data_IF_823439757746
#
_entry.id   IF_823439757746
#
_cell.length_a   1.000
_cell.length_b   1.000
_cell.length_c   1.000
_cell.angle_alpha   90.00
_cell.angle_beta   90.00
_cell.angle_gamma   90.00
#
_symmetry.space_group_name_H-M   'P 1'
#
loop_
_entity.id
_entity.type
_entity.pdbx_description
1 polymer ?
#
# COMPACT_ATOMS: atom_id res chain seq x y z
N UNK A 1 14.59 14.67 -1.82
CA UNK A 1 14.24 14.98 -0.73
C UNK A 1 13.64 13.83 0.50
N UNK A 2 13.66 14.27 1.38
CA UNK A 2 13.30 13.18 2.45
C UNK A 2 11.51 13.84 2.55
N UNK A 3 10.74 12.83 2.71
CA UNK A 3 9.62 13.28 3.53
C UNK A 3 9.11 12.61 4.68
N UNK A 4 8.14 13.85 5.24
CA UNK A 4 7.73 12.77 6.73
C UNK A 4 6.28 13.71 6.70
N UNK A 5 5.71 12.64 7.61
CA UNK A 5 4.08 13.44 7.68
C UNK A 5 4.35 14.93 8.77
N UNK A 6 3.56 15.88 7.93
CA UNK A 6 3.11 17.04 8.81
C UNK A 6 3.07 17.43 10.29
N UNK A 7 3.45 17.77 11.06
CA UNK A 7 2.89 17.88 12.14
C UNK A 7 2.11 19.04 12.36
N UNK A 8 1.92 19.78 11.54
CA UNK A 8 1.23 21.09 11.31
C UNK A 8 0.82 21.51 10.27
N UNK A 9 -0.47 22.09 9.74
CA UNK A 9 -0.96 22.50 8.41
C UNK A 9 0.05 24.02 7.82
N UNK A 10 0.09 24.76 9.37
CA UNK A 10 0.45 26.44 8.95
C UNK A 10 2.18 26.57 8.96
N UNK A 11 2.82 25.91 9.63
CA UNK A 11 4.24 25.74 9.59
C UNK A 11 5.23 24.56 9.16
N UNK A 12 4.32 23.16 9.04
CA UNK A 12 5.11 22.30 8.84
C UNK A 12 4.40 21.84 7.75
N UNK A 13 3.81 21.68 6.91
CA UNK A 13 3.28 21.34 5.63
C UNK A 13 3.46 21.70 4.73
N UNK A 14 4.41 20.81 3.39
CA UNK A 14 4.73 21.41 2.02
C UNK A 14 4.16 21.55 1.38
N UNK A 15 3.16 21.20 1.02
CA UNK A 15 2.11 21.48 0.31
C UNK A 15 0.80 22.74 0.34
N UNK A 16 0.87 23.04 1.87
CA UNK A 16 0.51 24.18 2.07
C UNK A 16 0.73 25.17 1.99
N UNK A 17 2.49 25.09 2.09
CA UNK A 17 3.01 26.32 2.07
C UNK A 17 3.98 27.02 0.80
N UNK A 18 4.20 25.63 -0.25
CA UNK A 18 4.49 26.24 -1.66
C UNK A 18 3.62 26.38 -2.62
N UNK A 19 3.27 27.90 -2.31
CA UNK A 19 2.41 29.00 -3.36
C UNK A 19 2.80 27.88 -5.14
N UNK A 20 2.56 27.18 -5.73
CA UNK A 20 1.85 27.13 -6.99
C UNK A 20 1.20 27.27 -7.58
N UNK A 21 0.43 28.31 -7.22
CA UNK A 21 -0.54 28.87 -8.05
C UNK A 21 0.39 30.17 -9.53
N UNK A 22 -0.59 30.07 -10.35
CA UNK A 22 0.24 31.00 -11.08
C UNK A 22 1.21 30.77 -12.31
N UNK A 23 2.34 29.61 -11.69
CA UNK A 23 3.49 29.14 -12.64
C UNK A 23 2.82 28.48 -13.51
N UNK A 24 3.47 28.26 -14.46
CA UNK A 24 3.59 27.60 -16.41
C UNK A 24 4.88 26.70 -16.34
N UNK A 25 4.72 26.05 -17.19
CA UNK A 25 6.01 24.98 -17.42
C UNK A 25 7.19 26.01 -17.85
N UNK A 26 7.21 26.89 -18.11
CA UNK A 26 8.03 28.38 -18.46
C UNK A 26 8.88 28.90 -17.35
N UNK A 27 7.70 29.10 -16.05
CA UNK A 27 8.11 29.99 -14.86
C UNK A 27 8.48 28.90 -13.94
N UNK A 28 7.85 27.79 -13.81
CA UNK A 28 7.67 26.46 -13.22
C UNK A 28 9.65 26.39 -11.87
N UNK A 29 10.45 27.29 -12.76
CA UNK A 29 11.80 27.12 -12.01
C UNK A 29 11.87 28.25 -11.08
N UNK A 30 11.00 28.83 -10.99
CA UNK A 30 11.01 30.19 -10.09
C UNK A 30 10.27 29.92 -8.67
N UNK A 31 9.61 28.73 -8.67
CA UNK A 31 8.84 28.97 -7.34
C UNK A 31 9.76 28.11 -6.65
N UNK A 32 10.01 28.33 -5.43
CA UNK A 32 10.75 28.61 -4.24
C UNK A 32 10.00 27.64 -3.00
N UNK A 33 10.69 26.08 -3.07
CA UNK A 33 10.31 25.35 -1.97
C UNK A 33 11.10 25.04 -1.05
N UNK A 34 10.16 25.53 0.75
CA UNK A 34 10.34 25.48 1.45
C UNK A 34 11.08 24.60 2.07
N UNK A 35 12.20 24.51 2.60
CA UNK A 35 12.67 23.40 3.44
C UNK A 35 13.06 23.32 4.82
N UNK A 36 11.65 22.72 5.13
CA UNK A 36 10.74 22.21 6.13
C UNK A 36 10.75 20.95 6.99
N UNK A 37 10.56 20.62 8.48
CA UNK A 37 10.72 18.69 8.87
C UNK A 37 9.51 18.27 8.46
N UNK A 38 8.60 18.62 7.42
CA UNK A 38 7.86 17.88 6.56
C UNK A 38 8.60 17.31 5.29
N UNK A 39 9.49 18.02 4.75
CA UNK A 39 10.17 17.92 3.43
C UNK A 39 11.30 18.38 3.53
N UNK A 40 12.40 18.05 3.70
CA UNK A 40 13.60 18.23 4.01
C UNK A 40 14.86 18.43 2.99
N UNK A 41 15.44 19.16 1.91
CA UNK A 41 16.19 18.83 0.97
C UNK A 41 17.02 17.89 1.36
N UNK A 42 17.79 16.88 0.41
CA UNK A 42 19.16 16.30 0.53
C UNK A 42 20.28 17.49 0.92
N UNK A 43 20.73 16.85 1.84
CA UNK A 43 22.19 17.27 2.24
C UNK A 43 23.01 17.38 1.05
N UNK A 44 23.95 18.29 0.61
CA UNK A 44 24.65 18.44 -0.91
C UNK A 44 26.01 17.44 0.03
N UNK A 45 26.40 16.42 -0.65
CA UNK A 45 27.24 15.67 -0.15
C UNK A 45 28.97 16.63 -0.33
N UNK A 46 29.31 16.14 0.50
CA UNK A 46 30.85 17.03 0.71
C UNK A 46 32.13 16.16 1.21
N UNK A 47 32.89 16.31 1.60
CA UNK A 47 34.15 15.14 1.44
C UNK A 47 34.08 14.49 3.30
N UNK A 48 33.46 15.20 4.24
CA UNK A 48 32.67 14.43 5.07
C UNK A 48 31.74 13.11 5.45
N UNK A 49 31.21 13.45 4.03
CA UNK A 49 29.52 13.07 3.72
C UNK A 49 29.84 12.27 1.91
N UNK A 50 30.60 11.47 2.47
CA UNK A 50 30.80 10.64 0.84
C UNK A 50 29.62 9.88 0.21
N UNK A 51 29.23 9.47 -0.85
CA UNK A 51 28.25 8.89 -1.80
C UNK A 51 28.25 7.70 -0.92
N UNK A 52 26.79 7.25 -1.01
CA UNK A 52 26.97 6.22 -0.42
C UNK A 52 26.85 5.15 -1.36
N UNK A 53 28.05 4.39 -1.54
CA UNK A 53 28.09 2.87 -2.53
C UNK A 53 27.00 1.68 -2.59
N UNK A 54 26.76 2.03 -3.85
CA UNK A 54 25.13 0.57 -3.85
C UNK A 54 26.13 -0.38 -3.59
N UNK A 55 25.52 -1.72 -2.62
CA UNK A 55 26.04 -2.63 -2.56
C UNK A 55 25.84 -3.68 -3.73
N UNK A 56 27.26 -3.85 -4.44
CA UNK A 56 27.64 -4.88 -5.48
C UNK A 56 26.77 -5.97 -5.22
N UNK A 57 26.70 -6.64 -4.49
CA UNK A 57 25.56 -7.80 -3.86
C UNK A 57 24.53 -7.43 -3.64
N UNK A 58 23.64 -7.98 -3.73
CA UNK A 58 22.54 -8.27 -3.12
C UNK A 58 22.37 -9.68 -2.41
N UNK A 59 23.09 -10.52 -1.46
CA UNK A 59 23.34 -11.37 -0.62
C UNK A 59 21.76 -11.53 -0.39
N UNK A 60 20.45 -12.26 -0.90
CA UNK A 60 19.50 -12.56 -0.27
C UNK A 60 19.99 -13.19 0.99
N UNK A 61 20.09 -12.70 2.10
CA UNK A 61 20.12 -14.21 2.88
C UNK A 61 19.21 -15.32 2.95
N UNK A 62 19.37 -16.80 2.52
CA UNK A 62 18.66 -17.88 2.50
C UNK A 62 18.12 -17.55 4.11
N UNK A 63 16.67 -18.13 4.80
CA UNK A 63 16.38 -18.16 6.16
C UNK A 63 16.97 -19.64 5.63
N UNK A 64 17.93 -20.19 6.19
CA UNK A 64 18.10 -21.59 6.46
C UNK A 64 17.83 -21.41 7.93
N UNK A 65 17.42 -22.26 8.50
CA UNK A 65 16.58 -23.53 8.34
C UNK A 65 15.50 -24.08 9.43
N UNK A 66 14.55 -24.70 8.45
CA UNK A 66 14.04 -26.00 9.33
C UNK A 66 14.19 -27.02 8.08
N UNK A 67 15.19 -28.26 8.65
CA UNK A 67 15.34 -28.89 7.85
C UNK A 67 13.95 -30.31 7.68
N UNK A 68 13.66 -30.58 6.55
CA UNK A 68 13.25 -31.32 6.29
C UNK A 68 13.83 -32.74 6.36
N UNK A 69 13.87 -33.48 7.64
CA UNK A 69 14.28 -34.54 7.79
C UNK A 69 12.80 -35.66 7.83
N UNK A 70 12.87 -35.90 6.26
CA UNK A 70 12.32 -36.98 6.01
C UNK A 70 13.09 -38.58 6.01
N UNK A 71 12.34 -39.21 6.41
CA UNK A 71 12.88 -40.88 6.55
C UNK A 71 12.56 -41.51 5.92
N UNK A 72 13.59 -41.76 4.09
CA UNK A 72 13.50 -42.45 3.53
C UNK A 72 13.36 -44.05 3.74
N UNK A 73 12.70 -44.84 3.71
CA UNK A 73 12.33 -46.54 3.77
C UNK A 73 11.57 -47.02 2.56
N UNK A 74 12.09 -47.26 1.68
CA UNK A 74 12.03 -48.34 1.51
C UNK A 74 10.35 -48.97 0.62
N UNK A 75 10.16 -50.02 -0.56
CA UNK A 75 9.07 -49.66 -1.66
C UNK A 75 7.91 -51.13 -0.59
N UNK A 76 6.86 -51.21 -1.00
CA UNK A 76 6.33 -52.44 -0.68
C UNK A 76 4.90 -52.32 0.03
N UNK A 77 3.45 -52.50 -0.90
CA UNK A 77 2.18 -52.95 -0.07
C UNK A 77 1.49 -52.85 1.22
N UNK A 78 0.06 -52.63 0.97
CA UNK A 78 -1.23 -52.80 1.76
C UNK A 78 -1.10 -52.71 3.31
N UNK A 79 -1.73 -52.08 3.89
CA UNK A 79 -3.36 -52.47 3.98
C UNK A 79 -3.49 -51.18 4.48
N UNK A 80 -5.16 -50.41 4.31
CA UNK A 80 -6.01 -50.38 5.16
C UNK A 80 -5.82 -50.29 6.53
N UNK A 81 -5.95 -49.22 7.63
CA UNK A 81 -5.98 -48.95 8.99
C UNK A 81 -6.08 -47.18 9.18
N UNK A 82 -7.64 -46.95 9.45
CA UNK A 82 -7.57 -45.93 10.69
C UNK A 82 -6.87 -45.50 11.48
N UNK A 83 -6.13 -44.36 11.80
CA UNK A 83 -5.32 -44.29 12.63
C UNK A 83 -4.92 -42.33 13.05
N UNK A 84 -6.16 -42.18 13.53
CA UNK A 84 -6.46 -40.70 14.40
C UNK A 84 -5.30 -40.39 14.04
N UNK A 85 -4.86 -39.29 13.50
CA UNK A 85 -3.56 -38.06 13.55
C UNK A 85 -4.32 -36.93 14.88
N UNK A 86 -4.14 -37.69 15.94
CA UNK A 86 -3.86 -36.62 17.02
C UNK A 86 -2.42 -35.89 17.22
N UNK A 87 -2.42 -34.96 16.24
CA UNK A 87 -1.66 -34.07 16.31
C UNK A 87 -1.89 -32.32 16.29
N UNK A 88 -2.17 -32.18 17.75
CA UNK A 88 -1.92 -30.68 18.41
C UNK A 88 -2.42 -29.53 17.50
N UNK A 89 -3.98 -29.73 17.95
CA UNK A 89 -4.78 -28.33 17.67
C UNK A 89 -4.55 -27.26 18.40
N UNK A 90 -3.65 -26.75 18.64
CA UNK A 90 -3.27 -25.77 19.93
C UNK A 90 -3.62 -24.21 18.62
N UNK A 91 -5.04 -24.03 19.27
CA UNK A 91 -5.78 -23.35 18.88
C UNK A 91 -4.89 -21.88 18.53
N UNK A 92 -4.14 -21.65 16.95
CA UNK A 92 -4.53 -21.10 15.70
C UNK A 92 -5.83 -20.10 15.61
N UNK A 93 -5.89 -19.17 16.48
CA UNK A 93 -7.04 -18.25 16.26
C UNK A 93 -7.49 -17.97 14.61
N UNK A 94 -8.29 -18.90 13.61
CA UNK A 94 -8.02 -18.33 12.48
C UNK A 94 -7.65 -16.67 11.71
N UNK A 95 -6.87 -16.96 11.24
CA UNK A 95 -6.37 -15.56 10.51
C UNK A 95 -7.71 -14.98 9.87
N UNK A 96 -7.98 -13.70 10.52
CA UNK A 96 -9.24 -12.90 9.89
C UNK A 96 -8.21 -12.24 8.75
N UNK A 97 -9.16 -12.20 7.33
CA UNK A 97 -8.61 -10.91 6.13
C UNK A 97 -8.86 -9.80 6.32
N UNK A 98 -7.91 -8.92 6.32
CA UNK A 98 -7.59 -7.78 6.37
C UNK A 98 -8.41 -6.62 5.59
N UNK A 99 -8.50 -5.44 5.51
CA UNK A 99 -8.94 -4.43 4.44
C UNK A 99 -8.27 -4.34 3.18
N UNK A 100 -6.72 -4.63 4.10
CA UNK A 100 -5.38 -4.33 3.06
C UNK A 100 -5.36 -5.64 1.79
N UNK A 101 -5.33 -6.72 2.47
CA UNK A 101 -5.31 -7.98 1.81
C UNK A 101 -6.23 -7.98 0.90
N UNK A 102 -7.66 -8.36 1.61
CA UNK A 102 -8.82 -8.34 0.51
C UNK A 102 -8.32 -6.94 -0.94
N UNK A 103 -8.00 -5.78 -0.13
CA UNK A 103 -7.81 -5.40 -1.67
C UNK A 103 -6.62 -5.42 -2.53
N UNK A 104 -5.61 -6.39 -1.77
CA UNK A 104 -4.07 -6.64 -2.90
C UNK A 104 -5.02 -8.14 -3.42
N UNK A 105 -5.95 -8.76 -2.71
CA UNK A 105 -6.21 -10.01 -3.55
C UNK A 105 -7.48 -9.55 -4.56
N UNK A 106 -8.46 -8.38 -4.63
CA UNK A 106 -9.23 -7.86 -5.77
C UNK A 106 -8.25 -7.69 -7.02
N UNK A 107 -7.08 -6.44 -6.60
CA UNK A 107 -5.78 -6.18 -7.59
C UNK A 107 -5.10 -7.07 -8.14
N UNK A 108 -4.76 -8.14 -7.32
CA UNK A 108 -3.81 -9.53 -7.69
C UNK A 108 -4.48 -10.04 -8.76
N UNK A 109 -6.06 -10.19 -8.66
CA UNK A 109 -6.91 -10.80 -9.67
C UNK A 109 -7.48 -10.60 -10.49
N UNK A 110 -7.27 -9.13 -10.83
CA UNK A 110 -8.16 -7.85 -11.32
C UNK A 110 -9.47 -7.89 -11.56
N UNK A 111 -10.22 -8.08 -10.20
CA UNK A 111 -11.84 -8.26 -10.33
C UNK A 111 -12.57 -7.12 -10.63
N UNK A 112 -13.41 -7.78 -11.31
CA UNK A 112 -14.14 -6.32 -11.59
C UNK A 112 -15.11 -5.71 -10.20
N UNK A 113 -15.80 -4.56 -10.33
CA UNK A 113 -16.25 -4.13 -9.12
C UNK A 113 -17.74 -5.25 -8.60
N UNK A 114 -18.26 -6.12 -9.35
CA UNK A 114 -19.46 -6.93 -8.80
C UNK A 114 -19.09 -8.25 -8.26
N UNK A 115 -17.54 -8.76 -8.66
CA UNK A 115 -17.10 -9.60 -8.60
C UNK A 115 -16.16 -9.64 -7.31
N UNK A 116 -15.54 -8.32 -6.92
CA UNK A 116 -15.01 -7.90 -6.12
C UNK A 116 -15.85 -7.73 -4.59
N UNK A 117 -17.01 -6.97 -4.71
CA UNK A 117 -18.41 -7.20 -3.61
C UNK A 117 -18.83 -8.55 -3.38
N UNK A 118 -18.91 -9.69 -4.57
CA UNK A 118 -19.45 -10.83 -4.32
C UNK A 118 -18.06 -11.56 -3.76
N UNK A 119 -17.20 -11.55 -3.26
CA UNK A 119 -15.72 -12.21 -2.67
C UNK A 119 -15.87 -11.57 -1.69
N UNK A 120 -16.38 -10.23 -1.15
CA UNK A 120 -16.10 -10.24 0.01
C UNK A 120 -17.39 -10.25 0.61
N UNK A 121 -18.52 -10.69 0.25
CA UNK A 121 -19.73 -11.00 0.54
C UNK A 121 -19.34 -12.14 1.19
N UNK A 122 -18.97 -12.80 0.50
CA UNK A 122 -18.70 -14.58 0.81
C UNK A 122 -17.78 -14.73 2.04
N UNK A 123 -16.48 -14.01 2.16
CA UNK A 123 -15.86 -14.05 3.00
C UNK A 123 -16.00 -13.55 4.65
N UNK A 124 -17.50 -12.55 3.82
CA UNK A 124 -17.67 -12.43 5.27
C UNK A 124 -18.67 -13.20 6.08
N UNK A 125 -19.58 -13.89 5.15
CA UNK A 125 -20.74 -14.98 5.22
C UNK A 125 -20.14 -16.27 6.01
N UNK A 126 -18.41 -16.26 5.67
CA UNK A 126 -17.81 -17.05 5.93
C UNK A 126 -16.92 -16.72 7.27
N UNK A 127 -17.60 -15.47 7.96
CA UNK A 127 -16.72 -15.31 8.50
C UNK A 127 -15.29 -14.84 8.92
N UNK A 128 -14.53 -15.20 8.07
CA UNK A 128 -13.12 -14.53 7.33
C UNK A 128 -12.21 -13.84 7.38
N UNK A 129 -13.94 -12.76 7.46
CA UNK A 129 -13.45 -11.19 7.63
C UNK A 129 -13.08 -10.32 9.10
N UNK A 130 -12.04 -9.52 8.84
CA UNK A 130 -11.95 -8.47 10.00
C UNK A 130 -12.86 -7.58 10.20
N UNK A 131 -13.42 -7.52 11.49
CA UNK A 131 -14.60 -6.26 11.85
C UNK A 131 -14.23 -5.21 11.40
N UNK A 132 -15.25 -4.72 10.47
CA UNK A 132 -14.75 -3.41 10.33
C UNK A 132 -14.68 -3.51 8.83
N UNK A 133 -14.10 -4.20 8.28
CA UNK A 133 -13.55 -4.12 6.55
C UNK A 133 -14.80 -3.47 5.73
N UNK A 134 -14.86 -2.76 4.52
CA UNK A 134 -15.95 -2.18 4.06
C UNK A 134 -16.41 -2.73 2.79
N UNK A 135 -16.98 -3.89 2.33
CA UNK A 135 -16.94 -4.48 0.85
C UNK A 135 -17.78 -3.66 0.40
N UNK A 136 -18.45 -2.74 1.13
CA UNK A 136 -19.15 -1.47 -0.15
C UNK A 136 -18.26 -0.20 -0.68
N UNK A 137 -16.72 -0.18 -0.29
CA UNK A 137 -15.64 0.34 -0.99
C UNK A 137 -15.57 0.52 -2.40
N UNK A 138 -16.03 -0.99 -2.96
CA UNK A 138 -15.75 -1.82 -4.23
C UNK A 138 -16.60 -0.30 -5.14
N UNK A 139 -17.99 -0.12 -5.04
CA UNK A 139 -18.95 0.66 -5.39
C UNK A 139 -18.38 2.02 -5.73
N UNK A 140 -17.27 2.40 -4.56
CA UNK A 140 -17.22 3.64 -4.65
C UNK A 140 -15.98 4.31 -5.71
N UNK A 141 -14.87 2.64 -5.37
CA UNK A 141 -13.81 2.56 -6.06
C UNK A 141 -13.80 2.82 -7.79
N UNK A 142 -14.40 2.43 -8.40
CA UNK A 142 -14.63 2.26 -9.86
C UNK A 142 -15.26 4.04 -10.38
N UNK A 143 -15.96 4.71 -9.33
CA UNK A 143 -16.40 5.82 -9.35
C UNK A 143 -15.47 7.05 -9.71
N UNK A 144 -14.23 6.71 -8.97
CA UNK A 144 -12.83 7.47 -9.17
C UNK A 144 -11.99 7.53 -10.40
N UNK A 145 -12.51 6.14 -10.98
CA UNK A 145 -11.67 5.62 -12.00
C UNK A 145 -12.41 6.36 -13.00
N UNK A 146 -13.45 6.82 -13.14
CA UNK A 146 -14.06 7.61 -14.04
C UNK A 146 -13.14 9.01 -14.54
N UNK A 147 -12.71 9.51 -13.76
CA UNK A 147 -11.78 10.63 -13.72
C UNK A 147 -10.59 10.40 -14.61
N UNK A 148 -10.48 8.92 -14.94
CA UNK A 148 -9.13 8.68 -15.75
C UNK A 148 -9.66 8.09 -17.10
N UNK A 149 -9.23 8.34 -18.15
CA UNK A 149 -9.29 7.99 -19.51
C UNK A 149 -7.91 7.39 -20.19
N UNK A 150 -8.40 6.14 -20.54
CA UNK A 150 -7.18 5.57 -21.42
C UNK A 150 -7.59 5.46 -23.41
N UNK A 151 -6.86 5.57 -23.38
CA UNK A 151 -6.20 5.91 -25.04
C UNK A 151 -5.11 5.28 -25.43
N UNK A 152 -5.24 4.12 -26.02
CA UNK A 152 -3.80 3.03 -27.16
C UNK A 152 -2.82 2.77 -25.58
N UNK A 153 -3.50 2.12 -24.43
CA UNK A 153 -3.15 1.96 -23.31
C UNK A 153 -2.35 2.33 -22.26
N UNK A 154 -2.43 3.71 -22.61
CA UNK A 154 -1.70 5.28 -22.31
C UNK A 154 -3.48 5.47 -21.11
N UNK A 155 -3.13 5.75 -19.23
CA UNK A 155 -4.05 6.22 -18.67
C UNK A 155 -3.39 7.60 -18.35
N UNK A 156 -4.66 8.43 -18.15
CA UNK A 156 -4.37 10.01 -18.26
C UNK A 156 -5.80 10.67 -17.57
N UNK A 157 -5.72 11.73 -16.61
CA UNK A 157 -6.77 12.42 -15.91
C UNK A 157 -6.60 13.94 -17.24
N UNK A 158 -7.74 13.67 -17.98
CA UNK A 158 -8.11 14.71 -18.85
C UNK A 158 -8.28 15.88 -18.01
N UNK A 159 -9.02 16.18 -16.58
CA UNK A 159 -9.23 16.84 -15.58
C UNK A 159 -8.59 16.75 -14.53
N UNK A 160 -7.51 17.39 -14.39
CA UNK A 160 -6.76 17.47 -12.75
C UNK A 160 -7.12 18.07 -11.82
N UNK A 161 -7.94 19.41 -12.07
CA UNK A 161 -8.64 20.23 -11.07
C UNK A 161 -10.21 19.28 -9.89
N UNK A 162 -10.48 17.96 -11.02
CA UNK A 162 -11.37 16.98 -10.51
C UNK A 162 -10.94 16.16 -9.64
N UNK A 163 -9.49 15.92 -10.10
CA UNK A 163 -8.99 14.89 -8.71
C UNK A 163 -8.26 15.80 -7.92
N UNK A 164 -8.06 16.76 -7.50
CA UNK A 164 -7.54 17.46 -6.36
C UNK A 164 -8.82 17.79 -5.75
N UNK A 165 -10.02 18.16 -5.93
CA UNK A 165 -10.72 18.61 -5.09
C UNK A 165 -11.68 16.87 -4.16
N UNK A 166 -11.91 16.28 -5.30
CA UNK A 166 -12.59 14.66 -4.63
C UNK A 166 -11.96 14.12 -3.28
N UNK A 167 -10.06 14.28 -3.65
CA UNK A 167 -9.16 13.69 -2.70
C UNK A 167 -8.43 14.46 -1.71
N UNK A 168 -8.72 15.92 -2.15
CA UNK A 168 -8.45 16.83 -0.94
C UNK A 168 -9.35 17.05 -0.05
N UNK A 169 -10.24 16.68 0.43
CA UNK A 169 -10.87 17.03 1.83
C UNK A 169 -9.85 17.48 2.50
N UNK A 170 -9.12 18.55 2.50
CA UNK A 170 -8.27 19.20 3.53
C UNK A 170 -9.46 20.33 4.02
N UNK A 171 -10.16 19.66 5.15
CA UNK A 171 -10.76 20.26 5.97
C UNK A 171 -9.85 20.76 6.65
N UNK A 172 -9.47 22.22 6.36
CA UNK A 172 -8.91 22.99 7.39
C UNK A 172 -9.66 23.22 8.66
N UNK A 173 -9.54 21.92 9.61
CA UNK A 173 -9.06 21.73 10.42
C UNK A 173 -7.97 22.93 11.31
N UNK A 174 -8.57 23.86 12.24
CA UNK A 174 -7.64 24.68 12.10
C UNK A 174 -7.14 24.08 13.89
N UNK A 175 -6.72 23.15 13.99
CA UNK A 175 -6.13 22.22 15.22
C UNK A 175 -4.59 23.34 15.14
N UNK A 176 -5.08 23.54 16.95
CA UNK A 176 -3.59 24.63 17.50
C UNK A 176 -2.44 24.34 17.51
N UNK A 177 -1.83 24.62 16.25
CA UNK A 177 -0.18 24.24 16.42
C UNK A 177 0.84 24.66 17.97
N UNK A 178 0.52 23.46 18.65
CA UNK A 178 1.31 23.64 19.92
C UNK A 178 2.71 23.26 19.89
#
# INVERSE_FOLDING_TARGET
MVWREPRCHLTDCYFCMTSTFGFSSKSKHTVQYPNIPSAVRPVPHNESLSIPVAPKTYTLQPETDLEDFGPQLGPSTSTDDDEEQSADLVHRQPRLVTQPELNDLVRDLELPESNSQLLGSRLQQLNLLENGVKISSYRTRQSTLKLFSEDEGLVFCPNSNELMIERCHVTHTNGDCL
#
